data_IF_640638402493
#
_entry.id   IF_640638402493
#
_cell.length_a   1.000
_cell.length_b   1.000
_cell.length_c   1.000
_cell.angle_alpha   90.00
_cell.angle_beta   90.00
_cell.angle_gamma   90.00
#
_symmetry.space_group_name_H-M   'P 1'
#
loop_
_entity.id
_entity.type
_entity.pdbx_description
1 polymer ?
#
# COMPACT_ATOMS: atom_id res chain seq x y z
N UNK A 1 -17.05 16.99 2.12
CA UNK A 1 -16.90 16.04 0.96
C UNK A 1 -15.24 15.64 1.47
N UNK A 2 -15.45 14.52 2.23
CA UNK A 2 -14.29 13.35 2.93
C UNK A 2 -13.63 13.31 1.67
N UNK A 3 -12.00 13.65 1.10
CA UNK A 3 -11.30 13.03 0.15
C UNK A 3 -11.03 11.40 0.72
N UNK A 4 -11.23 10.65 -0.05
CA UNK A 4 -10.48 9.45 0.03
C UNK A 4 -9.06 9.55 -0.43
N UNK A 5 -7.86 9.32 0.54
CA UNK A 5 -6.61 10.41 0.15
C UNK A 5 -5.92 8.82 -0.18
N UNK A 6 -6.63 7.63 -0.18
CA UNK A 6 -6.07 6.66 -0.82
C UNK A 6 -6.36 6.12 -2.36
N UNK A 7 -7.46 7.11 -2.60
CA UNK A 7 -7.17 7.04 -4.37
C UNK A 7 -6.27 8.31 -4.80
N UNK A 8 -5.93 9.38 -4.87
CA UNK A 8 -5.17 10.28 -5.40
C UNK A 8 -3.54 9.55 -5.28
N UNK A 9 -2.70 9.18 -4.09
CA UNK A 9 -1.46 8.47 -4.25
C UNK A 9 -1.35 7.58 -5.45
N UNK A 10 -2.23 6.37 -5.02
CA UNK A 10 -2.01 5.47 -5.99
C UNK A 10 -2.39 5.07 -7.05
N UNK A 11 -2.43 6.00 -7.97
CA UNK A 11 -3.19 6.21 -9.14
C UNK A 11 -2.55 5.68 -9.93
N UNK A 12 -0.91 5.29 -10.07
CA UNK A 12 0.07 4.19 -10.49
C UNK A 12 0.58 3.67 -10.00
N UNK A 13 0.33 3.04 -8.81
CA UNK A 13 0.61 2.08 -8.01
C UNK A 13 -0.02 0.66 -8.92
N UNK A 14 0.73 -0.68 -8.28
CA UNK A 14 0.51 -1.63 -9.03
C UNK A 14 -0.45 -2.24 -7.89
N UNK A 15 -0.42 -1.69 -6.92
CA UNK A 15 -1.61 -2.43 -5.51
C UNK A 15 -2.54 -1.46 -5.06
N UNK A 16 -2.90 -0.41 -5.96
CA UNK A 16 -4.12 0.35 -6.18
C UNK A 16 -5.42 -0.64 -5.71
N UNK A 17 -6.16 0.15 -4.93
CA UNK A 17 -7.86 -0.74 -4.45
C UNK A 17 -8.20 -0.38 -6.06
N UNK A 18 -8.88 -1.37 -6.20
CA UNK A 18 -10.33 -1.79 -7.04
C UNK A 18 -11.07 -0.49 -7.52
N UNK A 19 -10.40 0.43 -8.62
CA UNK A 19 -11.29 1.80 -9.05
C UNK A 19 -13.13 1.24 -9.22
N UNK A 20 -13.80 2.40 -8.64
CA UNK A 20 -14.88 2.55 -8.44
C UNK A 20 -15.41 2.28 -9.61
N UNK A 21 -14.79 2.90 -10.87
CA UNK A 21 -15.50 2.81 -12.44
C UNK A 21 -15.47 1.40 -12.71
N UNK A 22 -14.71 0.37 -11.90
CA UNK A 22 -14.94 -1.34 -12.30
C UNK A 22 -15.83 -1.80 -11.72
N UNK A 23 -16.52 -1.38 -10.37
CA UNK A 23 -17.34 -1.78 -10.06
C UNK A 23 -18.64 -1.83 -10.45
N UNK A 24 -19.16 -0.47 -11.06
CA UNK A 24 -20.03 -0.02 -11.27
C UNK A 24 -20.46 -0.67 -13.16
N UNK A 25 -19.71 -1.57 -13.28
CA UNK A 25 -19.92 -2.68 -13.87
C UNK A 25 -20.71 -3.96 -13.86
N UNK A 26 -21.09 -4.19 -12.26
CA UNK A 26 -21.72 -5.30 -11.72
C UNK A 26 -22.62 -4.75 -10.54
N UNK A 27 -22.65 -3.69 -9.67
CA UNK A 27 -23.91 -3.37 -8.66
C UNK A 27 -22.95 -1.90 -8.50
N UNK A 28 -23.73 -0.94 -8.07
CA UNK A 28 -23.75 0.36 -7.84
C UNK A 28 -23.16 0.03 -6.37
N UNK A 29 -21.92 0.48 -5.97
CA UNK A 29 -21.34 -0.57 -4.88
C UNK A 29 -20.89 1.54 -4.50
N UNK A 30 -21.50 1.82 -2.72
CA UNK A 30 -20.81 2.71 -1.96
C UNK A 30 -19.34 2.91 -2.30
N UNK A 31 -18.85 3.96 -1.34
CA UNK A 31 -17.70 4.42 -1.44
C UNK A 31 -16.99 3.39 -1.02
N UNK A 32 -15.63 3.10 -0.78
CA UNK A 32 -15.29 1.93 0.41
C UNK A 32 -13.72 2.47 0.31
N UNK A 33 -13.02 1.79 1.80
CA UNK A 33 -11.72 2.84 1.97
C UNK A 33 -11.41 3.21 3.81
N UNK A 34 -10.75 3.96 3.83
CA UNK A 34 -10.58 4.82 5.01
C UNK A 34 -10.56 6.23 4.10
N UNK A 35 -11.56 6.52 5.80
CA UNK A 35 -12.33 8.19 5.72
C UNK A 35 -11.28 8.77 6.80
N UNK A 36 -12.00 10.00 6.57
CA UNK A 36 -11.85 10.82 7.76
C UNK A 36 -13.66 11.25 8.62
N UNK A 37 -13.87 11.63 9.82
CA UNK A 37 -14.56 12.23 9.94
C UNK A 37 -14.08 13.39 10.00
N UNK A 38 -15.13 14.40 10.47
CA UNK A 38 -15.42 16.22 10.74
C UNK A 38 -13.86 16.61 11.82
N UNK A 39 -13.49 15.65 12.59
CA UNK A 39 -12.58 15.66 14.13
C UNK A 39 -11.68 15.67 13.52
N UNK A 40 -11.50 14.47 12.58
CA UNK A 40 -10.18 14.42 11.59
C UNK A 40 -10.01 12.26 12.30
N UNK A 41 -10.66 11.83 12.99
CA UNK A 41 -11.02 10.79 13.39
C UNK A 41 -10.83 9.58 11.87
N UNK A 42 -9.94 9.07 12.11
CA UNK A 42 -10.43 7.93 10.87
C UNK A 42 -11.24 6.79 11.07
N UNK A 43 -11.91 6.41 9.84
CA UNK A 43 -12.90 5.13 10.23
C UNK A 43 -12.93 4.40 8.86
N UNK A 44 -12.87 3.31 9.04
CA UNK A 44 -12.98 2.09 7.53
C UNK A 44 -14.33 1.64 7.32
N UNK A 45 -14.83 1.76 6.40
CA UNK A 45 -15.79 1.71 5.50
C UNK A 45 -15.98 0.42 4.15
N UNK A 46 -16.28 -0.79 4.91
CA UNK A 46 -16.22 -1.50 3.56
C UNK A 46 -17.88 -2.15 2.88
N UNK A 47 -17.92 -2.44 1.70
CA UNK A 47 -19.25 -3.36 1.20
C UNK A 47 -18.89 -4.52 1.06
N UNK A 48 -19.62 -5.17 2.09
CA UNK A 48 -19.32 -6.64 2.30
C UNK A 48 -20.57 -7.64 2.32
N UNK A 49 -21.19 -8.16 0.51
CA UNK A 49 -22.71 -8.60 0.37
C UNK A 49 -22.84 -10.29 1.09
N UNK A 50 -23.97 -9.90 2.03
CA UNK A 50 -24.71 -10.93 3.11
C UNK A 50 -23.09 -11.24 4.31
N UNK A 51 -22.48 -10.79 4.27
CA UNK A 51 -21.67 -11.03 5.35
C UNK A 51 -22.60 -10.98 6.74
N UNK A 52 -22.05 -11.59 7.60
CA UNK A 52 -22.79 -11.89 8.98
C UNK A 52 -22.04 -11.16 10.52
N UNK A 53 -20.46 -11.26 10.11
CA UNK A 53 -19.44 -10.98 11.39
C UNK A 53 -18.31 -10.18 10.05
N UNK A 54 -17.62 -8.83 10.54
CA UNK A 54 -16.83 -8.25 9.38
C UNK A 54 -15.72 -7.78 10.63
N UNK A 55 -14.44 -8.14 10.60
CA UNK A 55 -13.54 -7.49 11.44
C UNK A 55 -12.40 -7.41 10.64
N UNK A 56 -11.17 -5.87 11.44
CA UNK A 56 -10.40 -5.85 10.79
C UNK A 56 -9.65 -6.20 12.44
N UNK A 57 -8.23 -6.65 12.19
CA UNK A 57 -7.10 -6.76 13.45
C UNK A 57 -6.39 -6.31 12.42
N UNK A 58 -5.40 -5.28 13.45
CA UNK A 58 -4.60 -4.35 13.48
C UNK A 58 -3.41 -4.40 14.66
N UNK A 59 -2.05 -4.79 14.45
CA UNK A 59 -1.16 -5.75 15.29
C UNK A 59 -1.90 -6.43 16.38
N UNK A 60 -2.09 -6.09 17.92
CA UNK A 60 -2.57 -7.13 18.31
C UNK A 60 -4.56 -6.47 19.11
N UNK A 61 -4.64 -5.44 18.26
CA UNK A 61 -6.17 -5.02 18.27
C UNK A 61 -6.99 -5.30 17.59
N UNK A 62 -8.32 -6.08 17.81
CA UNK A 62 -8.94 -6.22 16.91
C UNK A 62 -10.32 -5.00 16.47
N UNK A 63 -10.66 -4.95 15.97
CA UNK A 63 -11.64 -3.83 15.29
C UNK A 63 -12.81 -4.21 14.94
N UNK A 64 -14.21 -4.41 15.56
CA UNK A 64 -15.44 -5.31 15.30
C UNK A 64 -15.93 -4.13 14.50
N UNK A 65 -16.53 -3.90 12.77
CA UNK A 65 -16.91 -3.29 11.89
C UNK A 65 -18.82 -3.93 12.41
N UNK A 66 -19.72 -2.58 12.47
CA UNK A 66 -20.95 -2.55 12.16
C UNK A 66 -21.91 -2.29 11.11
N UNK A 67 -22.60 -3.02 10.73
CA UNK A 67 -23.59 -2.94 9.79
C UNK A 67 -24.66 -1.39 9.74
N UNK A 68 -23.98 -0.63 8.89
CA UNK A 68 -24.69 0.45 9.19
C UNK A 68 -25.84 0.78 8.00
N UNK A 69 -25.81 0.72 6.98
CA UNK A 69 -26.62 -0.04 6.18
C UNK A 69 -26.48 -1.19 5.29
N UNK A 70 -27.56 -1.76 4.82
CA UNK A 70 -27.51 -2.80 4.15
C UNK A 70 -26.20 -3.65 3.55
N UNK A 71 -25.10 -4.30 3.64
CA UNK A 71 -24.14 -4.94 3.50
C UNK A 71 -22.73 -3.73 3.40
N UNK A 72 -23.46 -2.51 4.26
CA UNK A 72 -22.19 -1.76 4.26
C UNK A 72 -21.58 -1.82 5.64
N UNK A 73 -20.71 -1.95 5.93
CA UNK A 73 -20.12 -2.09 7.16
C UNK A 73 -18.92 -0.83 7.60
N UNK A 74 -18.93 -0.75 8.65
CA UNK A 74 -17.75 0.85 9.61
C UNK A 74 -17.19 0.27 10.81
N UNK A 75 -16.39 1.05 10.85
CA UNK A 75 -15.73 0.91 12.39
C UNK A 75 -14.94 2.28 12.04
N UNK A 76 -14.92 3.01 13.33
CA UNK A 76 -14.23 4.19 14.14
C UNK A 76 -12.28 3.42 14.21
N UNK A 77 -11.78 4.09 13.99
CA UNK A 77 -10.23 3.27 13.86
C UNK A 77 -9.00 4.92 14.92
N UNK A 78 -9.07 4.33 16.17
CA UNK A 78 -8.58 5.43 17.33
C UNK A 78 -7.40 5.05 16.42
N UNK A 79 -6.34 5.29 15.12
CA UNK A 79 -5.00 5.38 15.24
C UNK A 79 -4.53 6.14 15.10
N UNK A 80 -3.38 6.42 15.36
CA UNK A 80 -2.30 7.54 15.16
C UNK A 80 -1.85 7.46 13.58
N UNK A 81 -1.42 8.27 13.66
CA UNK A 81 -0.69 8.47 12.13
C UNK A 81 0.49 7.60 11.80
N UNK A 82 0.19 7.03 10.68
CA UNK A 82 1.34 6.01 10.66
C UNK A 82 1.04 4.79 9.60
N UNK A 83 1.75 3.63 9.07
CA UNK A 83 1.55 2.65 8.42
C UNK A 83 1.47 1.21 9.11
N UNK A 84 -0.04 0.34 8.58
CA UNK A 84 -0.24 -0.55 9.72
C UNK A 84 -0.59 -1.97 8.66
N UNK A 85 -0.04 -2.62 9.04
CA UNK A 85 -0.34 -3.77 8.22
C UNK A 85 -2.23 -4.14 8.77
N UNK A 86 -2.92 -5.34 8.21
CA UNK A 86 -4.00 -5.31 8.35
C UNK A 86 -4.57 -6.92 8.23
N UNK A 87 -5.33 -7.45 9.06
CA UNK A 87 -5.88 -8.86 8.67
C UNK A 87 -7.55 -8.35 8.93
N UNK A 88 -8.06 -8.57 7.32
CA UNK A 88 -9.43 -8.31 7.65
C UNK A 88 -10.18 -9.69 7.22
N UNK A 89 -11.14 -10.04 8.58
CA UNK A 89 -12.04 -11.41 8.03
C UNK A 89 -13.48 -10.99 7.86
N UNK A 90 -13.97 -11.97 7.47
CA UNK A 90 -15.18 -12.34 6.84
C UNK A 90 -15.83 -13.23 7.16
N UNK A 91 -16.78 -13.19 8.15
CA UNK A 91 -17.71 -14.94 8.62
C UNK A 91 -16.49 -15.56 8.79
N UNK A 92 -15.65 -15.08 9.77
CA UNK A 92 -14.36 -15.74 10.52
C UNK A 92 -13.34 -16.20 9.21
N UNK A 93 -13.82 -15.80 8.08
CA UNK A 93 -12.41 -16.32 7.02
C UNK A 93 -11.71 -15.26 6.65
N UNK A 94 -10.32 -14.85 6.63
CA UNK A 94 -9.11 -13.60 6.64
C UNK A 94 -9.27 -13.53 4.59
N UNK A 95 -9.32 -12.39 4.37
CA UNK A 95 -9.31 -12.21 2.77
C UNK A 95 -8.92 -10.62 3.21
N UNK A 96 -8.03 -10.72 1.72
CA UNK A 96 -6.88 -9.83 1.05
C UNK A 96 -8.68 -8.56 0.20
N UNK A 97 -9.13 -7.43 0.74
CA UNK A 97 -9.53 -6.74 0.38
C UNK A 97 -9.39 -5.98 -0.79
N UNK A 98 -9.86 -6.21 -1.72
CA UNK A 98 -9.87 -5.34 -3.18
C UNK A 98 -9.44 -4.20 -3.22
N UNK A 99 -10.75 -3.38 -2.12
CA UNK A 99 -10.93 -2.10 -1.62
C UNK A 99 -9.56 -1.20 -0.66
N UNK A 100 -8.68 -2.07 -0.15
CA UNK A 100 -7.77 -1.29 0.77
C UNK A 100 -6.24 -1.96 -0.12
N UNK A 101 -5.49 -0.86 0.09
CA UNK A 101 -4.37 -1.55 -0.51
C UNK A 101 -3.74 -2.42 -0.01
N UNK A 102 -2.66 -3.30 -1.02
CA UNK A 102 -2.03 -4.69 -0.73
C UNK A 102 -0.78 -4.97 -0.77
N UNK A 103 -0.03 -5.61 0.25
CA UNK A 103 1.64 -4.84 0.56
C UNK A 103 1.95 -6.49 0.69
N UNK A 104 2.54 -6.79 1.11
CA UNK A 104 3.45 -8.23 1.25
C UNK A 104 4.13 -7.95 2.79
N UNK A 105 3.34 -8.60 3.83
CA UNK A 105 3.80 -8.87 4.98
C UNK A 105 3.32 -10.30 5.82
N UNK A 106 3.93 -10.19 6.85
CA UNK A 106 3.60 -11.99 7.73
C UNK A 106 3.99 -13.02 6.63
N UNK A 107 4.35 -12.43 5.79
CA UNK A 107 5.12 -13.79 4.86
C UNK A 107 3.90 -14.32 4.04
N UNK A 108 2.61 -13.57 4.05
CA UNK A 108 1.92 -13.15 2.69
C UNK A 108 1.24 -11.83 2.13
N UNK A 109 0.75 -12.05 1.24
CA UNK A 109 0.10 -10.44 0.79
C UNK A 109 -1.61 -10.27 1.83
N UNK A 110 -1.54 -8.98 2.21
CA UNK A 110 -2.12 -8.45 3.17
C UNK A 110 -2.54 -7.77 2.84
N UNK A 111 -3.60 -7.21 3.52
CA UNK A 111 -3.68 -5.37 3.20
C UNK A 111 -2.84 -4.72 4.23
N UNK A 112 -3.11 -3.44 4.04
CA UNK A 112 -2.18 -2.12 4.71
C UNK A 112 -3.55 -0.88 4.97
N UNK A 113 -3.01 -0.26 5.97
CA UNK A 113 -4.01 1.06 6.22
C UNK A 113 -2.44 2.12 6.10
N UNK A 114 -2.62 3.20 5.47
CA UNK A 114 -2.06 4.42 5.75
C UNK A 114 -3.08 5.41 6.62
N UNK A 115 -2.67 5.79 7.55
CA UNK A 115 -3.26 6.46 8.67
C UNK A 115 -2.71 7.88 8.38
N UNK A 116 -3.46 9.37 8.15
CA UNK A 116 -3.25 10.56 8.05
C UNK A 116 -2.14 10.61 7.04
N UNK A 117 -1.20 11.99 6.86
CA UNK A 117 -0.93 12.30 5.61
C UNK A 117 0.23 11.42 5.12
N UNK A 118 0.00 11.28 3.97
CA UNK A 118 1.28 10.59 2.88
C UNK A 118 2.57 11.10 2.91
N UNK A 119 3.71 10.85 3.54
CA UNK A 119 4.89 11.56 3.65
C UNK A 119 5.23 12.49 2.41
N UNK A 120 5.89 13.76 2.70
CA UNK A 120 5.91 14.47 1.19
C UNK A 120 7.31 13.44 0.19
N UNK A 121 7.57 12.74 0.80
CA UNK A 121 9.41 12.37 -0.16
C UNK A 121 8.20 11.13 -0.79
N UNK A 122 7.20 10.66 0.04
CA UNK A 122 6.45 9.65 -0.93
C UNK A 122 5.53 9.82 -1.50
N UNK A 123 5.43 10.99 -1.84
CA UNK A 123 4.23 11.35 -2.52
C UNK A 123 4.61 10.98 -4.21
N UNK A 124 3.93 10.57 -5.29
CA UNK A 124 4.39 10.84 -6.71
C UNK A 124 4.04 12.31 -7.39
N UNK A 125 5.42 13.25 -7.82
CA UNK A 125 5.36 14.16 -8.24
C UNK A 125 5.53 14.62 -9.71
N UNK A 126 5.32 15.69 -9.91
CA UNK A 126 5.91 15.40 -11.82
C UNK A 126 7.32 15.97 -11.29
N UNK A 127 8.12 14.91 -11.57
CA UNK A 127 9.65 14.61 -11.64
C UNK A 127 10.34 13.95 -12.86
N UNK A 128 11.33 13.81 -13.12
CA UNK A 128 12.03 13.13 -13.80
C UNK A 128 11.85 11.52 -12.70
N UNK A 129 11.18 10.56 -13.70
CA UNK A 129 11.37 9.26 -13.09
C UNK A 129 12.48 8.14 -12.91
N UNK A 130 13.06 7.36 -11.99
CA UNK A 130 13.65 6.29 -12.43
C UNK A 130 13.16 5.12 -13.33
N UNK A 131 13.85 4.07 -12.88
CA UNK A 131 13.01 2.83 -13.15
C UNK A 131 13.22 1.81 -12.05
N UNK A 132 12.26 1.27 -11.66
CA UNK A 132 12.61 -0.40 -11.34
C UNK A 132 12.83 -1.88 -11.77
N UNK A 133 13.58 -2.39 -11.94
CA UNK A 133 14.35 -3.64 -12.50
C UNK A 133 14.06 -4.66 -11.69
N UNK A 134 13.29 -5.69 -11.78
CA UNK A 134 14.09 -7.13 -11.52
C UNK A 134 14.82 -7.54 -11.74
N UNK A 135 16.15 -7.95 -11.01
CA UNK A 135 17.41 -8.39 -11.63
C UNK A 135 17.48 -10.05 -10.67
N UNK A 136 17.71 -10.80 -11.73
CA UNK A 136 18.32 -12.53 -11.57
C UNK A 136 19.79 -12.37 -11.47
N UNK A 137 20.42 -13.19 -10.46
CA UNK A 137 22.06 -13.24 -10.51
C UNK A 137 22.00 -15.09 -9.51
N UNK A 138 23.02 -15.45 -9.71
CA UNK A 138 23.53 -16.32 -9.17
C UNK A 138 24.46 -15.90 -8.16
N UNK A 139 24.06 -16.96 -6.87
CA UNK A 139 24.66 -16.19 -5.99
C UNK A 139 25.16 -17.60 -5.44
N UNK A 140 26.81 -17.17 -5.36
CA UNK A 140 28.05 -18.42 -5.14
C UNK A 140 27.67 -18.39 -3.26
N UNK A 141 27.56 -17.57 -2.42
CA UNK A 141 27.25 -18.15 -1.49
C UNK A 141 25.99 -18.95 -0.40
N UNK A 142 24.96 -18.83 -1.68
CA UNK A 142 23.66 -19.41 -1.58
C UNK A 142 23.51 -21.14 -2.35
N UNK A 143 24.20 -20.72 -3.22
CA UNK A 143 24.58 -21.74 -4.46
C UNK A 143 23.32 -21.55 -5.27
N UNK A 144 22.73 -20.95 -5.36
CA UNK A 144 20.86 -20.86 -6.14
C UNK A 144 21.28 -19.48 -6.83
N UNK A 145 20.08 -19.54 -7.80
CA UNK A 145 19.56 -18.12 -8.48
C UNK A 145 18.66 -17.37 -7.18
N UNK A 146 19.12 -16.11 -6.95
CA UNK A 146 18.22 -14.97 -6.30
C UNK A 146 17.81 -14.04 -7.23
N UNK A 147 17.22 -13.19 -6.52
CA UNK A 147 16.69 -12.45 -7.32
C UNK A 147 16.64 -10.78 -6.31
N UNK A 148 16.59 -9.48 -6.82
CA UNK A 148 16.51 -8.49 -6.48
C UNK A 148 15.72 -7.32 -6.83
N UNK A 149 15.17 -6.22 -6.37
CA UNK A 149 14.65 -4.82 -7.27
C UNK A 149 15.47 -4.03 -7.00
N UNK A 150 15.81 -3.45 -8.47
CA UNK A 150 17.12 -2.36 -8.40
C UNK A 150 16.70 -0.98 -8.71
N UNK A 151 16.42 0.35 -7.93
CA UNK A 151 16.33 1.38 -8.67
C UNK A 151 17.43 2.25 -9.15
N UNK A 152 17.01 2.54 -10.34
CA UNK A 152 18.28 3.39 -11.26
C UNK A 152 17.50 4.69 -11.63
N UNK A 153 17.86 5.78 -11.30
CA UNK A 153 17.66 6.96 -11.33
C UNK A 153 17.64 7.47 -13.06
N UNK A 154 16.88 8.15 -13.33
CA UNK A 154 16.66 8.85 -14.47
C UNK A 154 18.05 9.56 -15.12
N UNK A 155 18.15 8.86 -16.49
CA UNK A 155 19.11 8.61 -17.19
C UNK A 155 20.37 8.03 -16.98
N UNK A 156 20.16 6.90 -16.11
CA UNK A 156 21.14 5.93 -15.51
C UNK A 156 21.81 5.17 -16.77
N UNK A 157 21.21 4.35 -17.61
CA UNK A 157 22.13 3.46 -18.27
C UNK A 157 22.61 4.54 -19.93
N UNK A 158 21.61 5.87 -19.79
CA UNK A 158 22.34 6.35 -21.83
C UNK A 158 23.56 7.79 -20.98
N UNK A 159 23.95 7.81 -19.44
CA UNK A 159 24.72 8.83 -19.30
C UNK A 159 26.15 7.42 -18.60
N UNK A 160 25.54 6.61 -18.61
CA UNK A 160 26.86 5.28 -18.00
C UNK A 160 27.21 5.73 -16.53
N UNK A 161 26.20 5.71 -15.64
CA UNK A 161 26.85 6.83 -14.82
C UNK A 161 27.61 5.43 -13.47
N UNK A 162 28.52 6.03 -13.18
CA UNK A 162 29.08 5.06 -11.76
C UNK A 162 28.04 5.80 -10.47
N UNK A 163 27.25 5.33 -9.47
CA UNK A 163 26.21 6.23 -8.34
C UNK A 163 26.74 4.96 -7.57
N UNK A 164 27.22 5.74 -6.11
CA UNK A 164 26.94 4.59 -4.96
C UNK A 164 25.80 3.93 -4.94
N UNK A 165 25.75 2.56 -3.58
CA UNK A 165 24.60 1.86 -3.87
C UNK A 165 24.18 1.86 -2.90
N UNK A 166 22.77 2.08 -2.41
CA UNK A 166 22.00 2.11 -0.85
C UNK A 166 21.64 0.26 -1.51
N UNK A 167 21.90 -0.64 -0.18
CA UNK A 167 21.38 -1.57 -0.04
C UNK A 167 20.09 -1.36 0.92
N UNK A 168 19.55 -1.90 0.72
CA UNK A 168 17.62 -1.96 1.56
C UNK A 168 17.51 -3.00 1.45
N UNK A 169 17.16 -3.74 2.91
CA UNK A 169 16.60 -4.77 3.34
C UNK A 169 15.35 -4.72 4.00
N UNK A 170 14.88 -5.79 3.52
CA UNK A 170 13.40 -5.93 3.65
C UNK A 170 13.21 -6.44 5.50
N UNK A 171 12.25 -6.15 5.89
CA UNK A 171 11.47 -6.63 7.42
C UNK A 171 11.39 -7.90 7.32
N UNK A 172 11.40 -9.09 8.44
CA UNK A 172 10.56 -9.96 8.73
C UNK A 172 9.29 -10.59 8.10
N UNK A 173 9.64 -11.09 7.73
CA UNK A 173 8.36 -11.93 6.93
C UNK A 173 7.60 -11.07 5.99
N UNK A 174 8.80 -10.17 5.37
CA UNK A 174 8.61 -9.47 4.21
C UNK A 174 9.48 -9.93 2.90
N UNK A 175 9.25 -9.37 1.75
CA UNK A 175 10.21 -9.74 0.86
C UNK A 175 10.77 -8.45 -0.12
N UNK A 176 11.07 -8.69 -1.07
CA UNK A 176 12.17 -7.75 -1.88
C UNK A 176 11.35 -6.64 -2.89
N UNK A 177 9.65 -6.67 -2.43
CA UNK A 177 8.75 -5.85 -2.88
C UNK A 177 8.47 -4.83 -1.98
N UNK A 178 8.75 -4.85 -0.88
CA UNK A 178 7.80 -4.42 0.07
C UNK A 178 8.72 -2.94 0.42
N UNK A 179 9.87 -2.30 -0.05
CA UNK A 179 10.35 -1.13 -0.28
C UNK A 179 9.86 -0.01 -1.00
N UNK A 180 9.56 -1.41 -2.37
CA UNK A 180 9.05 -0.82 -3.80
C UNK A 180 7.80 -0.41 -3.71
N UNK A 181 6.79 -1.08 -2.92
CA UNK A 181 5.39 -1.70 -3.27
C UNK A 181 4.66 0.17 -2.24
N UNK A 182 4.69 -0.57 -0.69
CA UNK A 182 4.65 -0.11 0.08
C UNK A 182 5.42 0.88 0.90
N UNK A 183 6.59 0.70 0.86
CA UNK A 183 7.49 1.44 1.27
C UNK A 183 7.99 2.92 0.02
N UNK A 184 7.17 2.78 -1.16
CA UNK A 184 7.22 3.43 -2.27
C UNK A 184 8.84 4.21 -2.45
N UNK A 185 9.89 3.66 -2.03
CA UNK A 185 11.32 4.15 -2.56
C UNK A 185 11.24 4.49 -3.83
N UNK A 186 11.20 4.13 -5.09
CA UNK A 186 11.29 4.59 -6.13
C UNK A 186 10.67 6.33 -6.18
N UNK A 187 9.53 6.59 -5.93
CA UNK A 187 9.04 7.77 -5.53
C UNK A 187 9.50 8.94 -4.27
N UNK A 188 10.21 8.06 -3.62
CA UNK A 188 11.26 8.48 -2.63
C UNK A 188 12.53 9.08 -3.21
N UNK A 189 13.10 8.33 -4.25
CA UNK A 189 14.21 8.70 -4.84
C UNK A 189 14.41 9.54 -5.30
N UNK A 190 13.39 9.50 -6.54
CA UNK A 190 13.04 10.60 -7.48
C UNK A 190 12.51 11.93 -7.40
N UNK A 191 12.15 11.86 -6.22
CA UNK A 191 11.95 13.33 -5.05
C UNK A 191 13.35 13.98 -4.56
N UNK A 192 13.69 13.14 -3.82
CA UNK A 192 15.27 13.31 -3.58
C UNK A 192 16.24 13.71 -4.42
N UNK A 193 16.22 13.34 -5.51
CA UNK A 193 17.45 14.05 -6.58
C UNK A 193 16.88 14.84 -7.34
N UNK A 194 15.49 15.08 -7.67
CA UNK A 194 14.76 16.49 -7.80
C UNK A 194 15.32 17.34 -6.66
N UNK A 195 15.32 17.40 -5.70
CA UNK A 195 15.77 18.58 -4.17
C UNK A 195 16.95 18.40 -4.42
N UNK A 196 17.68 18.07 -4.93
CA UNK A 196 19.02 17.91 -5.04
C UNK A 196 19.70 17.06 -3.23
N UNK A 197 19.08 16.57 -2.64
CA UNK A 197 19.17 15.99 -1.53
C UNK A 197 20.09 14.44 -1.51
N UNK A 198 20.21 14.01 -2.57
CA UNK A 198 20.91 12.42 -2.64
C UNK A 198 21.86 12.66 -4.04
#
# INVERSE_FOLDING_TARGET
MTENLFLQDQAVSFHRPYPASLTALHEKQPEQGIFYRQDGTPFLKLWMKNACDVKIVIGQDTYILLEVERNLWEVTLPLEPGFYYAALYVDSVEIASPYLPIGYGHSRPCNYLEIGPVMEACRLKDVLHGSIRHEYFYSEVTGQTESCLVYAPPGYDRDQLRLPVLYLQHGFGENEGSWVWQGRIGWMMDNFLSEKKV
#
